data_IF_531185740598
#
_entry.id   IF_531185740598
#
_cell.length_a   1.000
_cell.length_b   1.000
_cell.length_c   1.000
_cell.angle_alpha   90.00
_cell.angle_beta   90.00
_cell.angle_gamma   90.00
#
_symmetry.space_group_name_H-M   'P 1'
#
loop_
_entity.id
_entity.type
_entity.pdbx_description
1 polymer ?
#
# COMPACT_ATOMS: atom_id res chain seq x y z
N UNK A 1 23.29 -0.87 -0.44
CA UNK A 1 22.26 -1.64 -0.79
C UNK A 1 22.59 -3.18 -1.94
N UNK A 2 21.75 -4.36 -0.50
CA UNK A 2 22.07 -5.90 -1.30
C UNK A 2 20.42 -5.62 -2.54
N UNK A 3 20.57 -5.49 -3.20
CA UNK A 3 19.54 -5.58 -4.29
C UNK A 3 19.02 -6.77 -4.57
N UNK A 4 19.45 -7.75 -3.85
CA UNK A 4 18.62 -9.31 -3.82
C UNK A 4 17.37 -9.01 -3.37
N UNK A 5 16.45 -8.76 -4.36
CA UNK A 5 15.27 -8.91 -5.48
C UNK A 5 15.34 -10.15 -6.09
N UNK A 6 15.24 -11.52 -5.12
CA UNK A 6 15.26 -12.73 -5.70
C UNK A 6 14.20 -12.59 -6.92
N UNK A 7 14.48 -12.30 -8.34
CA UNK A 7 13.71 -12.58 -9.21
C UNK A 7 13.48 -13.76 -9.78
N UNK A 8 12.48 -14.49 -9.62
CA UNK A 8 11.67 -15.76 -9.81
C UNK A 8 12.72 -16.59 -11.34
N UNK A 9 13.16 -17.48 -10.94
CA UNK A 9 13.86 -18.33 -12.12
C UNK A 9 12.65 -19.05 -12.67
N UNK A 10 12.61 -19.59 -13.92
CA UNK A 10 12.28 -19.89 -15.26
C UNK A 10 11.08 -21.23 -14.39
N UNK A 11 11.94 -21.76 -13.10
CA UNK A 11 11.13 -23.17 -12.97
C UNK A 11 9.81 -22.63 -12.08
N UNK A 12 10.56 -21.73 -11.08
CA UNK A 12 9.45 -21.19 -9.49
C UNK A 12 8.03 -20.49 -11.02
N UNK A 13 8.44 -20.18 -12.25
CA UNK A 13 7.27 -19.69 -12.82
C UNK A 13 6.34 -20.42 -12.73
N UNK A 14 7.58 -21.36 -13.36
CA UNK A 14 6.74 -22.59 -14.42
C UNK A 14 5.35 -23.21 -12.73
N UNK A 15 6.16 -23.97 -12.09
CA UNK A 15 5.69 -24.08 -10.61
C UNK A 15 4.51 -23.26 -10.40
N UNK A 16 4.33 -21.91 -9.96
CA UNK A 16 3.19 -20.97 -10.13
C UNK A 16 2.29 -21.14 -11.49
N UNK A 17 2.72 -21.31 -12.33
CA UNK A 17 1.76 -21.46 -13.44
C UNK A 17 0.95 -23.06 -13.52
N UNK A 18 1.75 -24.04 -12.94
CA UNK A 18 1.05 -25.02 -12.35
C UNK A 18 0.03 -25.23 -11.41
N UNK A 19 0.32 -24.40 -10.50
CA UNK A 19 -0.22 -24.07 -9.42
C UNK A 19 -1.83 -23.27 -9.86
N UNK A 20 -1.91 -22.26 -10.51
CA UNK A 20 -2.76 -21.80 -11.54
C UNK A 20 -3.59 -22.21 -12.09
N UNK A 21 -3.48 -22.78 -12.55
CA UNK A 21 -4.15 -24.33 -13.46
C UNK A 21 -4.47 -25.13 -12.81
N UNK A 22 -4.16 -25.95 -11.73
CA UNK A 22 -5.00 -26.59 -10.55
C UNK A 22 -5.87 -26.01 -10.23
N UNK A 23 -5.97 -24.01 -9.54
CA UNK A 23 -6.74 -23.74 -8.77
C UNK A 23 -7.82 -23.46 -9.84
N UNK A 24 -7.93 -23.25 -11.04
CA UNK A 24 -9.47 -23.15 -11.98
C UNK A 24 -9.79 -24.35 -12.29
N UNK A 25 -9.22 -25.62 -12.02
CA UNK A 25 -9.87 -26.98 -12.47
C UNK A 25 -10.35 -27.59 -10.97
N UNK A 26 -10.02 -26.94 -9.86
CA UNK A 26 -10.24 -26.81 -8.24
C UNK A 26 -11.52 -26.24 -8.41
N UNK A 27 -11.74 -24.71 -8.72
CA UNK A 27 -12.65 -23.96 -8.34
C UNK A 27 -13.52 -23.91 -9.10
N UNK A 28 -13.76 -24.63 -9.95
CA UNK A 28 -14.51 -25.33 -11.12
C UNK A 28 -14.72 -23.76 -12.02
N UNK A 29 -13.88 -23.14 -12.38
CA UNK A 29 -14.23 -22.35 -13.31
C UNK A 29 -13.49 -22.77 -14.42
N UNK A 30 -12.72 -24.32 -14.90
CA UNK A 30 -12.67 -24.72 -16.29
C UNK A 30 -13.03 -25.86 -16.04
N UNK A 31 -13.86 -26.61 -17.02
CA UNK A 31 -14.53 -27.99 -16.71
C UNK A 31 -13.42 -29.10 -17.30
N UNK A 32 -12.40 -28.79 -17.84
CA UNK A 32 -11.56 -29.90 -17.91
C UNK A 32 -9.84 -29.29 -18.74
N UNK A 33 -9.20 -30.28 -18.31
CA UNK A 33 -7.70 -29.99 -18.91
C UNK A 33 -7.80 -29.95 -20.44
N UNK A 34 -8.68 -30.51 -21.27
CA UNK A 34 -8.89 -30.66 -22.40
C UNK A 34 -9.34 -29.13 -22.96
N UNK A 35 -10.52 -28.38 -21.91
CA UNK A 35 -11.14 -27.33 -22.02
C UNK A 35 -9.71 -26.08 -22.10
N UNK A 36 -8.79 -26.07 -21.23
CA UNK A 36 -7.48 -25.42 -21.00
C UNK A 36 -7.04 -25.89 -22.27
N UNK A 37 -6.66 -26.94 -22.46
CA UNK A 37 -5.48 -27.04 -23.97
C UNK A 37 -5.90 -26.46 -25.16
N UNK A 38 -7.32 -25.98 -25.29
CA UNK A 38 -7.92 -25.51 -26.19
C UNK A 38 -7.90 -24.01 -26.39
N UNK A 39 -8.14 -23.65 -25.28
CA UNK A 39 -7.73 -22.43 -24.88
C UNK A 39 -6.64 -21.40 -25.26
N UNK A 40 -5.72 -22.63 -24.99
CA UNK A 40 -4.02 -22.43 -25.29
C UNK A 40 -3.67 -22.11 -26.60
N UNK A 41 -4.55 -22.91 -27.08
CA UNK A 41 -4.21 -23.51 -28.76
C UNK A 41 -3.17 -24.50 -29.05
N UNK A 42 -2.62 -25.63 -28.08
CA UNK A 42 -2.15 -26.46 -27.96
C UNK A 42 -2.85 -28.03 -28.10
N UNK A 43 -2.26 -28.84 -28.79
CA UNK A 43 -2.57 -29.98 -28.37
C UNK A 43 -2.57 -30.80 -26.90
N UNK A 44 -3.52 -31.41 -26.71
CA UNK A 44 -3.92 -32.16 -25.48
C UNK A 44 -2.81 -32.78 -24.83
N UNK A 45 -1.60 -33.37 -25.86
CA UNK A 45 -0.93 -34.02 -25.96
C UNK A 45 0.69 -33.36 -25.23
N UNK A 46 0.81 -31.87 -25.87
CA UNK A 46 1.59 -30.92 -25.74
C UNK A 46 1.34 -30.24 -24.10
N UNK A 47 0.23 -30.20 -23.42
CA UNK A 47 -0.28 -29.55 -22.75
C UNK A 47 -0.22 -30.74 -21.34
N UNK A 48 -0.16 -32.11 -21.90
CA UNK A 48 0.17 -33.00 -20.72
C UNK A 48 1.69 -33.36 -20.07
N UNK A 49 2.38 -32.95 -21.22
CA UNK A 49 4.13 -33.07 -20.85
C UNK A 49 4.19 -31.29 -19.97
N UNK A 50 3.20 -30.61 -20.00
CA UNK A 50 3.41 -29.11 -19.48
C UNK A 50 3.19 -29.64 -18.15
N UNK A 51 1.69 -30.06 -17.75
CA UNK A 51 1.57 -30.68 -16.47
C UNK A 51 2.08 -31.36 -16.10
N UNK A 52 3.01 -32.60 -16.49
CA UNK A 52 3.70 -32.99 -15.56
C UNK A 52 5.05 -32.48 -15.44
N UNK A 53 5.76 -31.56 -15.51
CA UNK A 53 6.38 -31.06 -15.55
C UNK A 53 7.88 -31.26 -16.41
N UNK A 54 7.36 -32.22 -17.83
CA UNK A 54 8.35 -32.13 -18.81
C UNK A 54 8.81 -31.12 -19.56
N UNK A 55 8.12 -30.23 -20.13
CA UNK A 55 7.78 -29.15 -20.83
C UNK A 55 7.56 -27.52 -19.71
N UNK A 56 7.84 -26.48 -19.98
CA UNK A 56 7.57 -25.45 -19.27
C UNK A 56 6.99 -24.69 -20.04
N UNK A 57 5.46 -23.98 -19.32
CA UNK A 57 4.53 -23.49 -19.93
C UNK A 57 5.28 -22.03 -20.90
N UNK A 58 4.71 -21.88 -22.18
CA UNK A 58 4.91 -20.88 -22.91
C UNK A 58 4.38 -19.31 -22.22
N UNK A 59 5.24 -18.02 -22.68
CA UNK A 59 4.63 -17.08 -22.31
C UNK A 59 3.16 -16.25 -22.69
N UNK A 60 2.50 -16.84 -23.71
CA UNK A 60 1.43 -16.90 -24.49
C UNK A 60 0.48 -17.71 -23.36
N UNK A 61 0.65 -19.16 -23.09
CA UNK A 61 -0.36 -19.23 -21.79
C UNK A 61 -0.24 -18.83 -20.51
N UNK A 62 0.59 -18.17 -20.22
CA UNK A 62 0.71 -16.81 -19.13
C UNK A 62 -0.09 -16.26 -19.17
N UNK A 63 0.02 -15.35 -20.58
CA UNK A 63 -0.93 -14.08 -20.78
C UNK A 63 -2.19 -14.49 -21.12
N UNK A 64 -2.91 -16.13 -21.19
CA UNK A 64 -4.37 -16.16 -21.66
C UNK A 64 -4.76 -16.29 -20.12
N UNK A 65 -3.95 -16.87 -19.33
CA UNK A 65 -4.03 -17.07 -17.51
C UNK A 65 -4.68 -15.82 -16.83
N UNK A 66 -4.01 -15.12 -17.24
CA UNK A 66 -4.10 -13.43 -17.39
C UNK A 66 -4.94 -12.86 -17.68
N UNK A 67 -5.29 -12.81 -19.10
CA UNK A 67 -6.17 -11.60 -19.27
C UNK A 67 -7.76 -12.42 -19.48
N UNK A 68 -7.79 -13.98 -19.87
CA UNK A 68 -9.08 -14.42 -19.84
C UNK A 68 -9.64 -15.07 -18.20
N UNK A 69 -8.39 -15.76 -17.75
CA UNK A 69 -8.70 -16.33 -16.37
C UNK A 69 -8.55 -15.69 -15.19
N UNK A 70 -7.93 -14.25 -14.91
CA UNK A 70 -7.81 -12.96 -13.86
C UNK A 70 -6.68 -13.81 -13.42
N UNK A 71 -5.89 -14.37 -13.64
CA UNK A 71 -4.51 -14.91 -12.82
C UNK A 71 -4.21 -13.20 -12.44
N UNK A 72 -3.44 -12.86 -11.26
CA UNK A 72 -2.71 -12.05 -10.75
C UNK A 72 -1.07 -12.10 -11.84
N UNK A 73 -0.81 -11.14 -12.41
CA UNK A 73 0.82 -11.32 -12.39
C UNK A 73 1.57 -10.93 -11.75
N UNK A 74 1.22 -9.91 -11.25
CA UNK A 74 2.04 -9.44 -9.86
C UNK A 74 2.08 -11.19 -8.81
N UNK A 75 1.36 -12.20 -8.79
CA UNK A 75 1.59 -12.86 -7.97
C UNK A 75 1.94 -14.51 -8.79
N UNK A 76 1.93 -14.35 -10.05
CA UNK A 76 2.53 -15.15 -11.50
C UNK A 76 3.69 -15.42 -11.86
N UNK A 77 4.47 -14.02 -11.80
CA UNK A 77 5.75 -13.51 -12.50
C UNK A 77 6.46 -12.84 -11.39
N UNK A 78 5.62 -12.40 -10.45
CA UNK A 78 6.84 -11.66 -9.35
C UNK A 78 6.86 -12.05 -7.94
N UNK A 79 6.11 -13.04 -7.77
CA UNK A 79 5.89 -13.58 -6.46
C UNK A 79 5.54 -12.30 -5.47
N UNK A 80 4.43 -11.45 -5.98
CA UNK A 80 3.94 -10.56 -5.15
C UNK A 80 2.34 -10.54 -5.00
N UNK A 81 1.69 -10.38 -4.13
CA UNK A 81 0.70 -10.18 -3.52
C UNK A 81 -0.07 -11.78 -3.42
N UNK A 82 -1.04 -11.88 -2.00
CA UNK A 82 -1.38 -13.32 -1.67
C UNK A 82 -1.94 -14.01 -2.82
N UNK A 83 -3.11 -13.53 -3.12
CA UNK A 83 -4.32 -14.24 -4.12
C UNK A 83 -3.92 -14.24 -5.59
N UNK A 84 -4.02 -15.79 -5.82
CA UNK A 84 -3.73 -16.66 -7.43
C UNK A 84 -4.82 -15.62 -8.45
N UNK A 85 -5.65 -15.16 -8.15
CA UNK A 85 -6.58 -14.36 -8.97
C UNK A 85 -6.75 -12.85 -8.75
N UNK A 86 -6.91 -11.81 -9.33
CA UNK A 86 -7.00 -10.17 -9.21
C UNK A 86 -8.06 -10.09 -8.23
N UNK A 87 -7.78 -8.74 -7.39
CA UNK A 87 -8.61 -8.39 -7.08
C UNK A 87 -10.00 -7.81 -7.38
N UNK A 88 -9.59 -7.16 -8.70
CA UNK A 88 -10.63 -6.18 -9.40
C UNK A 88 -10.41 -6.48 -11.03
N UNK A 89 -11.99 -7.30 -11.46
CA UNK A 89 -12.15 -7.46 -12.58
C UNK A 89 -11.51 -6.16 -13.61
N UNK A 90 -11.29 -5.11 -13.32
CA UNK A 90 -11.20 -3.94 -14.02
C UNK A 90 -9.25 -4.22 -14.49
N UNK A 91 -9.21 -4.19 -15.56
CA UNK A 91 -7.78 -4.74 -16.60
C UNK A 91 -8.05 -3.18 -16.92
N UNK A 92 -6.47 -2.52 -16.42
CA UNK A 92 -5.86 -1.85 -17.58
C UNK A 92 -5.63 -1.64 -18.82
N UNK A 93 -5.69 -0.50 -19.47
CA UNK A 93 -6.02 -0.53 -20.82
C UNK A 93 -4.71 -1.42 -21.73
N UNK A 94 -5.44 -2.16 -22.48
CA UNK A 94 -3.99 -2.67 -23.44
C UNK A 94 -3.38 -1.35 -24.24
N UNK A 95 -2.36 -1.54 -23.82
CA UNK A 95 -1.32 -0.33 -24.81
C UNK A 95 -0.57 -1.11 -25.35
N UNK A 96 -0.93 -1.03 -26.71
CA UNK A 96 -0.34 -1.57 -27.89
C UNK A 96 1.01 -0.41 -28.49
N UNK A 97 2.03 -0.48 -27.86
CA UNK A 97 2.78 0.68 -29.06
C UNK A 97 3.76 0.45 -30.31
N UNK A 98 3.25 1.14 -31.42
CA UNK A 98 3.48 0.82 -32.78
C UNK A 98 5.00 1.27 -32.77
N UNK A 99 5.91 0.89 -31.94
CA UNK A 99 7.45 1.48 -32.79
C UNK A 99 8.35 2.39 -31.77
N UNK A 100 7.07 3.80 -31.35
CA UNK A 100 8.45 4.94 -30.96
C UNK A 100 7.68 5.74 -29.55
N UNK A 101 8.02 4.96 -28.40
CA UNK A 101 8.48 5.91 -27.42
C UNK A 101 8.08 5.30 -26.12
N UNK A 102 9.14 4.12 -25.03
CA UNK A 102 8.90 3.89 -24.50
C UNK A 102 9.06 5.15 -23.46
N UNK A 103 8.00 5.67 -22.95
CA UNK A 103 8.35 6.71 -21.88
C UNK A 103 7.36 6.19 -20.66
N UNK A 104 8.76 5.51 -19.72
CA UNK A 104 8.09 4.94 -18.57
C UNK A 104 7.30 5.69 -17.85
N UNK A 105 6.33 5.22 -17.12
CA UNK A 105 5.49 6.06 -16.69
C UNK A 105 6.08 7.40 -15.11
N UNK A 106 7.51 7.02 -14.87
CA UNK A 106 8.13 7.82 -14.23
C UNK A 106 8.95 9.29 -14.83
N UNK A 107 8.96 9.01 -16.38
CA UNK A 107 9.00 9.98 -17.30
C UNK A 107 8.23 10.99 -17.67
N UNK A 108 6.85 10.74 -17.20
CA UNK A 108 5.71 11.13 -17.55
C UNK A 108 5.16 12.04 -16.38
N UNK A 109 5.73 12.25 -15.37
CA UNK A 109 5.58 12.45 -14.03
C UNK A 109 6.37 13.70 -14.38
N UNK A 110 7.79 14.00 -14.69
CA UNK A 110 8.21 14.64 -14.68
C UNK A 110 8.31 15.64 -15.63
N UNK A 111 7.67 15.59 -16.70
CA UNK A 111 7.31 16.23 -17.49
C UNK A 111 5.43 16.80 -17.30
N UNK A 112 4.77 16.48 -16.42
CA UNK A 112 3.31 17.30 -15.92
C UNK A 112 3.70 18.14 -14.52
N UNK A 113 4.96 17.66 -13.61
CA UNK A 113 5.34 19.12 -12.61
C UNK A 113 5.15 20.41 -12.83
N UNK A 114 4.72 20.55 -14.58
CA UNK A 114 4.86 21.86 -14.87
C UNK A 114 3.78 22.42 -15.20
N UNK A 115 2.76 21.61 -15.22
CA UNK A 115 0.83 22.09 -15.19
C UNK A 115 0.08 21.70 -14.29
N UNK A 116 0.88 21.32 -13.41
CA UNK A 116 0.00 20.45 -11.90
C UNK A 116 -0.39 21.83 -11.33
N UNK A 117 -0.94 23.31 -11.67
CA UNK A 117 -1.93 24.15 -10.67
C UNK A 117 -3.43 24.37 -11.17
N UNK A 118 -3.55 23.30 -12.33
CA UNK A 118 -5.09 23.79 -12.37
C UNK A 118 -6.30 22.31 -12.47
N UNK A 119 -5.92 21.28 -12.37
CA UNK A 119 -7.19 19.98 -12.48
C UNK A 119 -7.17 19.37 -11.05
N UNK A 120 -7.20 20.00 -9.94
CA UNK A 120 -7.78 19.06 -8.51
C UNK A 120 -9.25 19.77 -8.58
N UNK A 121 -9.69 19.59 -9.94
CA UNK A 121 -11.38 19.59 -9.70
C UNK A 121 -12.24 18.80 -10.67
N UNK A 122 -12.34 17.83 -10.32
CA UNK A 122 -13.30 17.09 -11.03
C UNK A 122 -13.92 15.41 -9.97
N UNK A 123 -13.50 15.18 -9.00
CA UNK A 123 -13.87 14.05 -8.41
C UNK A 123 -14.84 14.83 -6.97
N UNK A 124 -15.96 15.27 -7.19
CA UNK A 124 -16.84 16.41 -6.33
C UNK A 124 -18.20 15.77 -6.52
N UNK A 125 -18.58 15.61 -6.01
CA UNK A 125 -20.11 15.59 -5.83
C UNK A 125 -20.92 14.31 -4.63
N UNK A 126 -20.05 13.47 -4.35
CA UNK A 126 -21.04 12.49 -3.13
C UNK A 126 -19.86 12.52 -2.27
N UNK A 127 -18.34 12.80 -1.67
CA UNK A 127 -18.02 12.60 -1.11
C UNK A 127 -17.80 13.92 -0.33
N UNK A 128 -18.16 15.00 -0.67
CA UNK A 128 -18.16 16.46 0.41
C UNK A 128 -18.82 16.72 1.50
N UNK A 129 -20.36 15.57 1.21
CA UNK A 129 -21.36 15.41 2.20
C UNK A 129 -20.56 15.15 3.38
N UNK A 130 -19.27 14.22 3.43
CA UNK A 130 -19.22 13.67 4.33
C UNK A 130 -17.88 13.89 5.02
N UNK A 131 -17.01 14.89 3.85
CA UNK A 131 -15.69 15.38 4.62
C UNK A 131 -16.05 17.01 5.34
N UNK A 132 -16.82 17.44 4.66
CA UNK A 132 -17.40 18.64 5.61
C UNK A 132 -17.45 18.52 7.23
N UNK A 133 -18.45 17.30 8.01
CA UNK A 133 -18.39 17.14 8.78
C UNK A 133 -17.06 16.41 9.76
N UNK A 134 -16.43 15.87 8.62
CA UNK A 134 -15.38 15.29 9.20
C UNK A 134 -14.36 16.85 9.89
N UNK A 135 -14.29 17.89 8.90
CA UNK A 135 -13.43 19.19 8.98
C UNK A 135 -13.96 19.92 9.89
N UNK A 136 -15.08 19.85 10.38
CA UNK A 136 -15.89 21.05 11.38
C UNK A 136 -15.41 20.02 12.64
N UNK A 137 -15.06 18.56 12.63
CA UNK A 137 -14.65 17.86 14.14
C UNK A 137 -13.12 18.86 14.36
N UNK A 138 -12.23 18.58 13.37
CA UNK A 138 -10.89 18.87 13.36
C UNK A 138 -10.96 19.99 13.76
N UNK A 139 -11.31 21.33 13.14
CA UNK A 139 -11.05 22.75 13.46
C UNK A 139 -11.94 22.31 15.25
N UNK A 140 -12.96 22.18 15.54
CA UNK A 140 -13.51 21.49 17.33
C UNK A 140 -11.75 21.18 17.91
N UNK A 141 -11.65 19.68 17.77
CA UNK A 141 -10.05 19.39 18.26
C UNK A 141 -9.11 20.27 18.64
N UNK A 142 -8.48 21.02 17.16
CA UNK A 142 -7.12 22.24 17.16
C UNK A 142 -7.43 23.16 18.05
N UNK A 143 -8.80 23.34 18.66
CA UNK A 143 -9.12 24.20 18.84
C UNK A 143 -9.35 24.36 20.62
N UNK A 144 -9.64 22.46 21.03
CA UNK A 144 -9.85 22.12 22.47
C UNK A 144 -8.20 22.20 23.18
N UNK A 145 -7.47 21.39 21.67
CA UNK A 145 -5.80 21.42 21.75
C UNK A 145 -4.79 22.41 22.25
N UNK A 146 -5.60 23.92 21.29
CA UNK A 146 -4.91 24.77 22.12
C UNK A 146 -5.13 25.59 23.48
N UNK A 147 -6.83 25.49 23.80
CA UNK A 147 -7.41 25.73 25.27
C UNK A 147 -6.40 24.88 26.11
N UNK A 148 -6.43 23.72 26.06
CA UNK A 148 -5.45 22.70 26.70
C UNK A 148 -4.34 23.20 27.21
N UNK A 149 -3.59 23.25 25.69
CA UNK A 149 -2.04 23.65 26.10
C UNK A 149 -1.68 24.75 26.84
N UNK A 150 -3.01 25.89 26.85
CA UNK A 150 -2.56 27.02 27.41
C UNK A 150 -2.96 26.55 28.97
N UNK A 151 -3.81 26.16 29.47
CA UNK A 151 -4.32 26.10 30.91
C UNK A 151 -3.06 24.80 31.51
N UNK A 152 -2.29 24.11 30.69
CA UNK A 152 -1.06 22.96 30.65
C UNK A 152 -0.08 24.01 31.00
N UNK A 153 -0.05 25.61 30.13
CA UNK A 153 1.15 26.41 30.71
C UNK A 153 0.69 27.03 31.89
N UNK A 154 -0.09 27.35 32.09
CA UNK A 154 -0.70 28.48 33.97
C UNK A 154 -0.27 27.23 34.78
N UNK A 155 -0.85 25.99 34.48
CA UNK A 155 -0.70 24.89 35.55
C UNK A 155 0.60 25.15 35.77
N UNK A 156 1.87 25.02 35.10
CA UNK A 156 2.97 24.71 34.92
C UNK A 156 3.40 25.93 35.27
N UNK A 157 3.24 26.81 35.58
CA UNK A 157 3.42 28.38 35.92
C UNK A 157 3.36 28.70 37.45
N UNK A 158 2.23 28.08 37.65
CA UNK A 158 1.99 27.57 39.28
C UNK A 158 2.65 27.29 39.94
N UNK A 159 2.98 25.48 39.45
CA UNK A 159 3.57 24.53 40.29
C UNK A 159 5.26 25.36 40.04
N UNK A 160 5.86 26.10 39.65
CA UNK A 160 7.12 26.31 39.24
C UNK A 160 7.08 27.49 40.34
N UNK A 161 6.26 28.57 40.25
CA UNK A 161 6.08 29.85 41.66
C UNK A 161 6.43 28.81 43.01
N UNK A 162 5.40 27.93 43.24
CA UNK A 162 4.62 26.96 44.30
C UNK A 162 6.41 26.48 45.20
N UNK A 163 6.89 26.05 43.91
CA UNK A 163 8.33 25.21 44.31
C UNK A 163 9.24 26.60 44.88
N UNK A 164 9.51 27.18 44.11
CA UNK A 164 10.00 28.40 44.40
C UNK A 164 9.81 28.97 45.66
N UNK A 165 8.75 29.16 46.27
CA UNK A 165 8.05 29.61 47.64
C UNK A 165 8.68 28.62 48.41
N UNK A 166 8.53 27.14 48.15
CA UNK A 166 8.65 26.54 49.65
C UNK A 166 10.24 26.21 49.66
N UNK A 167 10.65 26.35 48.97
CA UNK A 167 12.52 26.52 48.97
C UNK A 167 12.93 27.72 49.43
N UNK A 168 12.43 29.20 49.61
CA UNK A 168 12.82 29.98 50.26
C UNK A 168 12.23 30.36 51.68
N UNK A 169 11.41 29.44 52.07
CA UNK A 169 10.46 29.63 53.02
C UNK A 169 11.56 28.48 53.77
N UNK A 170 11.98 27.27 53.02
CA UNK A 170 12.88 26.69 53.79
C UNK A 170 14.33 26.90 54.19
N UNK A 171 14.42 28.30 53.21
CA UNK A 171 15.70 28.79 53.47
C UNK A 171 15.71 29.76 54.32
N UNK A 172 14.78 30.81 54.84
CA UNK A 172 14.24 31.29 55.81
C UNK A 172 13.87 30.95 56.90
N UNK A 173 13.32 29.56 57.21
CA UNK A 173 13.14 28.97 58.41
C UNK A 173 14.52 28.74 59.14
N UNK A 174 15.50 28.37 58.63
CA UNK A 174 17.03 27.72 58.72
C UNK A 174 18.02 29.14 59.80
N UNK A 175 17.65 30.20 59.43
CA UNK A 175 18.14 31.72 59.41
C UNK A 175 17.60 32.42 60.94
N UNK A 176 16.61 32.21 61.40
CA UNK A 176 15.99 33.15 62.49
C UNK A 176 16.47 32.58 64.02
N UNK A 177 16.87 31.30 64.24
CA UNK A 177 18.25 30.84 65.60
C UNK A 177 18.95 31.03 65.27
N UNK A 178 19.41 32.50 66.08
CA UNK A 178 20.20 33.20 66.99
C UNK A 178 20.12 34.85 66.77
N UNK A 179 19.77 35.29 68.15
CA UNK A 179 19.35 36.38 68.70
C UNK A 179 20.84 36.28 70.03
N UNK A 180 21.61 36.43 70.38
CA UNK A 180 22.32 36.74 71.23
C UNK A 180 21.85 37.44 72.49
N UNK A 181 21.16 37.47 73.68
CA UNK A 181 21.00 38.37 74.85
C UNK A 181 22.49 38.02 76.15
N UNK A 182 23.22 38.54 76.71
CA UNK A 182 24.03 38.64 77.45
C UNK A 182 24.08 38.86 78.52
#
# INVERSE_FOLDING_TARGET
MNIDRQILSKEEINNRFLTAVQELLRSRIVSSKATLAEAFGIKPAKFSEILNGRMKAGVDMLAILCDYYYISPDWLLMSRGENVFRESEELPPVILYDGDGCVPPFAQKAKEDKSESEQINNIQTDNNSLIAPFMQLIKEKDRTIMEQAEEIGQLRERVAQMQQRFEKDAANASTDTIANVG
#
